data_IF_523683486429
#
_entry.id   IF_523683486429
#
_cell.length_a   1.000
_cell.length_b   1.000
_cell.length_c   1.000
_cell.angle_alpha   90.00
_cell.angle_beta   90.00
_cell.angle_gamma   90.00
#
_symmetry.space_group_name_H-M   'P 1'
#
loop_
_entity.id
_entity.type
_entity.pdbx_description
1 polymer ?
#
# COMPACT_ATOMS: atom_id res chain seq x y z
N UNK A 1 -20.22 -25.15 44.67
CA UNK A 1 -19.70 -23.73 44.44
C UNK A 1 -18.53 -23.88 43.68
N UNK A 2 -18.13 -23.01 43.06
CA UNK A 2 -17.05 -22.38 41.95
C UNK A 2 -17.19 -22.75 40.66
N UNK A 3 -17.73 -22.17 40.04
CA UNK A 3 -17.81 -22.14 38.48
C UNK A 3 -16.37 -21.60 38.07
N UNK A 4 -15.50 -22.09 37.14
CA UNK A 4 -14.98 -21.18 36.42
C UNK A 4 -14.77 -22.29 34.87
N UNK A 5 -15.87 -21.09 33.86
CA UNK A 5 -15.74 -21.78 32.64
C UNK A 5 -14.64 -20.69 31.95
N UNK A 6 -14.59 -21.31 30.99
CA UNK A 6 -13.14 -20.73 29.96
C UNK A 6 -12.93 -21.77 28.89
N UNK A 7 -13.73 -21.56 27.85
CA UNK A 7 -14.14 -22.75 27.05
C UNK A 7 -13.26 -22.23 25.63
N UNK A 8 -12.13 -22.85 25.32
CA UNK A 8 -11.28 -22.96 24.26
C UNK A 8 -12.28 -23.23 22.78
N UNK A 9 -12.77 -23.02 21.58
CA UNK A 9 -13.18 -23.01 20.75
C UNK A 9 -12.22 -22.14 19.55
N UNK A 10 -11.29 -23.53 19.11
CA UNK A 10 -11.11 -23.12 17.45
C UNK A 10 -11.85 -23.65 16.63
N UNK A 11 -12.34 -22.85 16.13
CA UNK A 11 -13.65 -22.96 14.76
C UNK A 11 -12.76 -22.42 13.52
N UNK A 12 -12.01 -24.08 12.91
CA UNK A 12 -11.92 -24.04 12.17
C UNK A 12 -13.42 -24.66 10.93
N UNK A 13 -13.76 -24.05 10.32
CA UNK A 13 -14.49 -24.59 9.01
C UNK A 13 -14.49 -23.55 7.88
N UNK A 14 -13.43 -24.19 6.80
CA UNK A 14 -13.29 -23.50 5.23
C UNK A 14 -14.00 -24.57 4.71
N UNK A 15 -15.34 -24.35 4.40
CA UNK A 15 -15.53 -25.19 3.09
C UNK A 15 -16.73 -24.33 2.31
N UNK A 16 -15.75 -24.11 0.93
CA UNK A 16 -16.04 -23.57 -0.69
C UNK A 16 -16.89 -23.02 -1.22
N UNK A 17 -16.50 -21.97 -2.40
CA UNK A 17 -16.84 -21.04 -2.97
C UNK A 17 -17.78 -21.44 -4.71
N UNK A 18 -17.99 -21.05 -5.19
CA UNK A 18 -18.06 -19.88 -6.33
C UNK A 18 -19.11 -18.60 -6.47
N UNK A 19 -18.76 -17.64 -6.87
CA UNK A 19 -17.78 -17.60 -8.13
C UNK A 19 -17.84 -15.71 -8.60
N UNK A 20 -16.85 -15.18 -8.59
CA UNK A 20 -16.65 -13.83 -8.54
C UNK A 20 -15.15 -13.32 -8.84
N UNK A 21 -14.65 -12.85 -9.98
CA UNK A 21 -12.87 -12.44 -10.28
C UNK A 21 -12.47 -10.90 -9.77
N UNK A 22 -11.30 -11.23 -9.68
CA UNK A 22 -10.69 -10.12 -8.00
C UNK A 22 -11.09 -8.71 -7.90
N UNK A 23 -11.95 -8.55 -7.11
CA UNK A 23 -11.89 -7.05 -6.76
C UNK A 23 -10.59 -6.43 -5.95
N UNK A 24 -9.44 -6.28 -6.19
CA UNK A 24 -8.54 -6.47 -4.97
C UNK A 24 -8.34 -6.04 -4.06
N UNK A 25 -9.19 -6.28 -2.91
CA UNK A 25 -9.09 -5.79 -1.45
C UNK A 25 -8.15 -5.31 -1.59
N UNK A 26 -8.60 -3.71 -0.34
CA UNK A 26 -8.03 -2.81 -0.19
C UNK A 26 -8.54 -3.63 1.48
N UNK A 27 -7.63 -4.29 1.61
CA UNK A 27 -6.97 -4.79 3.08
C UNK A 27 -7.00 -3.70 4.03
N UNK A 28 -7.89 -3.14 4.76
CA UNK A 28 -7.45 -2.91 6.34
C UNK A 28 -5.96 -2.84 7.57
N UNK A 29 -5.20 -1.88 7.05
CA UNK A 29 -4.11 -1.45 7.79
C UNK A 29 -4.42 -1.72 9.21
N UNK A 30 -3.71 -2.55 10.03
CA UNK A 30 -4.04 -2.54 10.77
C UNK A 30 -2.16 -2.39 11.49
N UNK A 31 -1.96 -1.18 11.54
CA UNK A 31 -0.80 -0.44 12.06
C UNK A 31 -0.94 -0.23 13.66
N UNK A 32 -0.98 -1.29 14.34
CA UNK A 32 -1.07 -0.83 15.91
C UNK A 32 0.58 -1.39 16.19
N UNK A 33 1.86 0.03 16.48
CA UNK A 33 2.72 -0.24 17.37
C UNK A 33 3.94 -0.36 16.69
N UNK A 34 4.51 0.51 16.17
CA UNK A 34 5.98 1.40 16.20
C UNK A 34 6.23 2.27 15.11
N UNK A 35 6.49 3.35 15.84
CA UNK A 35 6.64 4.61 15.07
C UNK A 35 7.63 4.65 13.80
N UNK A 36 8.15 4.04 13.47
CA UNK A 36 9.41 3.90 12.43
C UNK A 36 8.77 3.10 11.12
N UNK A 37 9.01 4.25 10.33
CA UNK A 37 8.83 3.49 8.72
C UNK A 37 9.53 1.98 8.39
N UNK A 38 8.51 1.00 8.65
CA UNK A 38 9.70 -0.51 7.70
C UNK A 38 9.51 -0.05 6.51
N UNK A 39 10.96 -0.30 6.66
CA UNK A 39 11.48 -0.49 4.89
C UNK A 39 10.40 -1.34 3.77
N UNK A 40 9.97 -2.27 4.50
CA UNK A 40 8.28 -3.05 3.61
C UNK A 40 7.56 -1.34 2.93
N UNK A 41 7.20 -0.77 4.13
CA UNK A 41 5.87 -0.12 4.62
C UNK A 41 6.77 1.40 3.18
N UNK A 42 7.62 1.25 3.35
CA UNK A 42 8.55 2.15 2.29
C UNK A 42 8.38 1.79 0.51
N UNK A 43 8.38 0.20 0.58
CA UNK A 43 8.77 -0.62 -0.34
C UNK A 43 7.15 -0.36 -1.02
N UNK A 44 6.13 -0.67 -0.44
CA UNK A 44 4.66 -0.73 -0.77
C UNK A 44 3.98 0.63 -1.01
N UNK A 45 4.79 1.79 -0.35
CA UNK A 45 4.10 2.77 -0.60
C UNK A 45 5.16 3.70 -1.83
N UNK A 46 5.73 3.28 -2.60
CA UNK A 46 7.01 3.16 -3.75
C UNK A 46 5.65 2.55 -4.76
N UNK A 47 5.51 1.10 -4.51
CA UNK A 47 4.84 0.60 -5.89
C UNK A 47 3.73 0.81 -6.15
N UNK A 48 2.79 1.36 -4.61
CA UNK A 48 1.54 2.05 -4.98
C UNK A 48 1.67 3.44 -5.81
N UNK A 49 2.59 4.15 -5.52
CA UNK A 49 2.66 5.19 -6.25
C UNK A 49 3.13 5.21 -7.34
N UNK A 50 4.10 4.28 -8.03
CA UNK A 50 4.31 4.08 -9.62
C UNK A 50 2.94 3.44 -10.26
N UNK A 51 2.24 2.83 -9.43
CA UNK A 51 0.88 2.00 -10.26
C UNK A 51 -0.37 2.76 -10.36
N UNK A 52 -0.22 4.09 -9.45
CA UNK A 52 -0.88 5.11 -9.51
C UNK A 52 -0.25 6.40 -10.33
N UNK A 53 0.39 6.10 -10.89
CA UNK A 53 0.77 7.31 -12.31
C UNK A 53 1.02 6.52 -13.60
N UNK A 54 1.04 5.03 -13.56
CA UNK A 54 0.37 4.55 -14.50
C UNK A 54 -0.89 4.52 -15.01
N UNK A 55 -1.61 4.14 -14.26
CA UNK A 55 -3.08 3.98 -13.94
C UNK A 55 -3.51 5.61 -14.46
N UNK A 56 -2.84 6.88 -14.43
CA UNK A 56 -3.16 8.37 -14.61
C UNK A 56 -2.57 8.15 -16.35
N UNK A 57 -1.77 7.34 -16.87
CA UNK A 57 -1.43 6.78 -18.12
C UNK A 57 0.29 7.42 -18.87
N UNK A 58 0.93 7.57 -17.04
CA UNK A 58 2.51 7.78 -17.10
C UNK A 58 2.79 6.41 -17.81
N UNK A 59 4.24 6.54 -18.91
CA UNK A 59 4.93 5.36 -18.95
C UNK A 59 6.09 4.74 -17.55
N UNK A 60 5.84 3.21 -17.49
CA UNK A 60 6.29 2.94 -16.14
C UNK A 60 7.85 2.99 -15.91
N UNK A 61 8.57 3.41 -17.07
CA UNK A 61 9.93 3.81 -16.93
C UNK A 61 9.70 5.62 -16.38
N UNK A 62 9.20 6.31 -16.92
CA UNK A 62 8.96 7.75 -16.53
C UNK A 62 8.40 7.67 -14.87
N UNK A 63 7.05 7.21 -14.65
CA UNK A 63 6.72 7.01 -13.26
C UNK A 63 7.95 6.43 -12.32
N UNK A 64 8.26 5.48 -12.56
CA UNK A 64 9.56 5.28 -12.05
C UNK A 64 10.80 5.87 -11.31
N UNK A 65 10.82 6.88 -12.67
CA UNK A 65 12.23 8.26 -12.54
C UNK A 65 11.09 8.88 -11.49
N UNK A 66 10.39 9.68 -11.83
CA UNK A 66 9.74 10.51 -11.10
C UNK A 66 9.73 10.34 -9.63
N UNK A 67 9.04 8.90 -9.22
CA UNK A 67 9.06 8.55 -7.96
C UNK A 67 10.37 8.28 -7.17
N UNK A 68 11.48 7.96 -7.92
CA UNK A 68 12.81 8.46 -7.13
C UNK A 68 13.37 9.15 -6.99
N UNK A 69 13.18 10.42 -7.83
CA UNK A 69 13.76 11.80 -7.82
C UNK A 69 12.95 12.20 -6.25
N UNK A 70 11.45 11.86 -6.48
CA UNK A 70 10.76 12.35 -5.49
C UNK A 70 11.00 11.94 -4.16
N UNK A 71 11.42 10.89 -3.75
CA UNK A 71 12.15 10.33 -2.57
C UNK A 71 13.08 11.06 -2.32
N UNK A 72 13.99 11.06 -3.27
CA UNK A 72 15.87 11.57 -3.42
C UNK A 72 15.51 12.93 -2.74
N UNK A 73 14.72 13.53 -2.86
CA UNK A 73 14.43 14.83 -2.71
C UNK A 73 14.01 15.31 -1.47
N UNK A 74 12.74 14.43 -1.19
CA UNK A 74 11.54 14.52 0.32
C UNK A 74 12.05 14.15 1.22
N UNK A 75 12.80 12.91 1.32
CA UNK A 75 12.86 11.56 2.30
C UNK A 75 11.57 10.78 1.57
N UNK A 76 12.02 9.83 2.72
CA UNK A 76 10.71 8.24 2.63
C UNK A 76 9.64 9.01 3.61
N UNK A 77 9.64 9.89 4.01
CA UNK A 77 8.55 10.05 4.98
C UNK A 77 7.10 10.40 4.33
N UNK A 78 6.84 11.05 3.04
CA UNK A 78 6.00 11.23 2.94
C UNK A 78 4.86 10.07 2.64
N UNK A 79 3.43 10.46 2.92
CA UNK A 79 2.52 9.64 2.35
C UNK A 79 1.98 9.32 1.30
N UNK A 80 1.74 8.49 0.64
CA UNK A 80 1.48 8.38 -0.72
C UNK A 80 1.16 9.18 -1.61
N UNK A 81 -0.06 9.80 -0.97
CA UNK A 81 -0.67 10.70 -1.64
C UNK A 81 0.74 12.10 -1.73
N UNK A 82 1.24 12.44 -1.01
CA UNK A 82 2.31 13.06 -0.84
C UNK A 82 3.28 13.14 -1.94
N UNK A 83 3.85 11.50 -2.48
CA UNK A 83 4.84 10.97 -3.30
C UNK A 83 4.24 11.24 -4.90
N UNK A 84 2.63 10.88 -4.51
CA UNK A 84 2.13 10.81 -5.65
C UNK A 84 2.29 12.45 -6.41
N UNK A 85 1.66 13.36 -5.14
CA UNK A 85 1.92 14.53 -5.94
C UNK A 85 3.28 15.45 -6.30
N UNK A 86 4.32 14.47 -5.95
CA UNK A 86 5.74 15.30 -5.77
C UNK A 86 6.61 14.66 -6.81
N UNK A 87 5.89 13.40 -7.23
CA UNK A 87 6.42 12.84 -8.47
C UNK A 87 5.54 13.52 -9.73
N UNK A 88 4.62 13.71 -9.54
CA UNK A 88 3.93 14.23 -10.68
C UNK A 88 4.12 15.99 -11.01
N UNK A 89 4.97 16.11 -9.56
CA UNK A 89 5.58 17.41 -10.57
C UNK A 89 7.17 17.72 -11.39
N UNK A 90 7.45 16.45 -10.96
CA UNK A 90 8.28 15.76 -12.06
C UNK A 90 8.18 15.13 -13.08
N UNK A 91 7.25 14.76 -13.27
CA UNK A 91 6.73 14.03 -14.68
C UNK A 91 6.89 15.16 -15.64
N UNK A 92 7.25 14.89 -17.19
CA UNK A 92 7.39 15.85 -17.91
C UNK A 92 6.28 16.42 -18.24
N UNK A 93 6.09 17.23 -18.29
CA UNK A 93 4.91 18.39 -18.96
C UNK A 93 4.54 17.80 -20.26
N UNK A 94 3.44 17.37 -21.14
CA UNK A 94 2.78 16.91 -21.80
C UNK A 94 3.50 18.13 -22.79
N UNK A 95 3.94 18.31 -24.32
CA UNK A 95 4.22 19.42 -25.28
C UNK A 95 2.82 19.49 -25.60
#
# INVERSE_FOLDING_TARGET
MGHHRGTLVVDGDQVLRPDAPPSMNREVASHVGSRTTSPLDEAIVRTQARDALVGLGWKSHIARAAVEEAISHVGSELSLEGLIREALRRCPRPS
#
